data_IF_666736616744
#
_entry.id   IF_666736616744
#
_cell.length_a   1.000
_cell.length_b   1.000
_cell.length_c   1.000
_cell.angle_alpha   90.00
_cell.angle_beta   90.00
_cell.angle_gamma   90.00
#
_symmetry.space_group_name_H-M   'P 1'
#
loop_
_entity.id
_entity.type
_entity.pdbx_description
1 polymer ?
#
# COMPACT_ATOMS: atom_id res chain seq x y z
N UNK A 1 -11.55 -22.22 -11.38
CA UNK A 1 -10.75 -21.65 -11.04
C UNK A 1 -9.52 -21.49 -10.95
N UNK A 2 -8.50 -21.29 -11.75
CA UNK A 2 -6.98 -22.07 -12.03
C UNK A 2 -6.47 -20.66 -11.18
N UNK A 3 -6.22 -20.61 -9.86
CA UNK A 3 -5.43 -20.13 -8.84
C UNK A 3 -4.01 -19.84 -10.17
N UNK A 4 -4.04 -18.99 -10.53
CA UNK A 4 -2.98 -18.26 -11.46
C UNK A 4 -1.91 -17.81 -10.37
N UNK A 5 -0.80 -17.85 -9.86
CA UNK A 5 0.15 -17.79 -9.06
C UNK A 5 0.24 -16.45 -9.17
N UNK A 6 -0.25 -15.56 -8.41
CA UNK A 6 -0.12 -14.04 -8.81
C UNK A 6 1.24 -13.54 -8.18
N UNK A 7 1.65 -14.68 -7.21
CA UNK A 7 2.78 -15.18 -6.39
C UNK A 7 3.92 -14.70 -7.74
N UNK A 8 3.97 -14.92 -8.78
CA UNK A 8 4.93 -14.50 -9.92
C UNK A 8 5.00 -13.08 -10.47
N UNK A 9 3.34 -12.15 -10.07
CA UNK A 9 3.91 -11.08 -10.47
C UNK A 9 4.63 -10.41 -10.21
N UNK A 10 5.92 -9.77 -10.41
CA UNK A 10 6.31 -8.52 -10.12
C UNK A 10 5.74 -7.68 -8.88
N UNK A 11 4.54 -7.14 -9.81
CA UNK A 11 4.09 -5.74 -9.36
C UNK A 11 3.20 -6.32 -7.92
N UNK A 12 2.42 -7.99 -7.56
CA UNK A 12 2.35 -8.31 -6.47
C UNK A 12 2.96 -8.71 -5.42
N UNK A 13 4.24 -9.05 -5.72
CA UNK A 13 5.42 -9.25 -4.41
C UNK A 13 6.19 -8.12 -4.11
N UNK A 14 6.18 -7.11 -5.42
CA UNK A 14 6.34 -5.90 -4.38
C UNK A 14 5.35 -5.31 -3.31
N UNK A 15 4.03 -5.32 -3.92
CA UNK A 15 2.63 -5.19 -3.02
C UNK A 15 2.94 -5.74 -1.82
N UNK A 16 3.59 -6.78 -1.61
CA UNK A 16 2.94 -7.91 -0.38
C UNK A 16 4.18 -6.96 0.69
N UNK A 17 5.62 -6.93 -0.13
CA UNK A 17 6.87 -6.07 1.07
C UNK A 17 6.50 -4.94 0.71
N UNK A 18 5.86 -4.15 0.14
CA UNK A 18 5.10 -2.48 0.32
C UNK A 18 4.18 -2.93 1.71
N UNK A 19 3.47 -3.82 1.40
CA UNK A 19 2.20 -4.26 2.58
C UNK A 19 3.11 -4.25 3.92
N UNK A 20 4.06 -5.56 4.03
CA UNK A 20 4.74 -5.46 5.08
C UNK A 20 5.39 -4.71 5.99
N UNK A 21 6.35 -3.59 5.35
CA UNK A 21 7.17 -2.65 5.78
C UNK A 21 6.32 -1.61 6.36
N UNK A 22 4.76 -1.45 5.55
CA UNK A 22 3.64 -0.37 6.26
C UNK A 22 3.50 -1.44 7.36
N UNK A 23 3.34 -2.29 8.09
CA UNK A 23 2.10 -3.28 8.70
C UNK A 23 3.62 -2.40 9.80
N UNK A 24 4.75 -3.11 9.94
CA UNK A 24 5.95 -2.82 11.21
C UNK A 24 5.94 -1.31 11.16
N UNK A 25 5.40 -0.27 10.06
CA UNK A 25 5.69 1.11 10.85
C UNK A 25 4.38 1.23 11.27
N UNK A 26 3.22 1.05 10.78
CA UNK A 26 1.95 1.18 11.68
C UNK A 26 1.70 0.54 12.98
N UNK A 27 2.39 -0.67 13.27
CA UNK A 27 2.65 -1.05 15.10
C UNK A 27 3.96 -0.50 16.02
N UNK A 28 5.46 -0.13 14.97
CA UNK A 28 6.16 0.82 15.96
C UNK A 28 5.03 1.97 15.97
N UNK A 29 4.79 2.59 15.04
CA UNK A 29 3.92 4.25 15.95
C UNK A 29 3.10 4.20 16.18
N UNK A 30 2.15 2.87 16.31
CA UNK A 30 0.75 2.78 17.09
C UNK A 30 1.35 2.12 18.72
N UNK A 31 2.33 1.70 18.86
CA UNK A 31 2.75 0.65 20.02
C UNK A 31 2.08 -0.59 19.88
N UNK A 32 1.89 -1.02 18.79
CA UNK A 32 1.53 -2.85 18.48
C UNK A 32 -0.01 -2.31 19.15
N UNK A 33 -0.53 -1.38 18.57
CA UNK A 33 -2.14 -1.31 18.56
C UNK A 33 -2.70 -2.44 17.48
N UNK A 34 -3.86 -3.35 17.88
CA UNK A 34 -4.00 -4.14 16.49
C UNK A 34 -5.04 -3.44 15.77
N UNK A 35 -5.64 -3.65 14.39
CA UNK A 35 -6.40 -2.41 13.84
C UNK A 35 -7.88 -2.04 14.33
N UNK A 36 -8.13 -3.33 15.09
CA UNK A 36 -9.48 -2.76 15.39
C UNK A 36 -9.37 -2.24 16.45
N UNK A 37 -8.51 -1.66 17.52
CA UNK A 37 -7.97 -0.97 18.57
C UNK A 37 -7.70 0.52 17.88
N UNK A 38 -6.92 0.72 16.68
CA UNK A 38 -6.69 1.71 15.66
C UNK A 38 -7.67 2.38 15.15
N UNK A 39 -8.76 1.59 15.12
CA UNK A 39 -10.03 2.51 14.02
C UNK A 39 -10.79 3.24 15.09
N UNK A 40 -10.84 2.29 16.25
CA UNK A 40 -11.11 2.81 17.79
C UNK A 40 -10.65 3.94 18.00
N UNK A 41 -9.62 4.51 17.87
CA UNK A 41 -8.62 5.60 18.89
C UNK A 41 -8.51 7.02 18.13
N UNK A 42 -9.17 8.06 19.39
CA UNK A 42 -8.83 9.36 18.96
C UNK A 42 -7.46 9.39 18.78
N UNK A 43 -6.34 8.77 18.98
CA UNK A 43 -4.82 9.16 18.34
C UNK A 43 -4.76 10.19 17.28
N UNK A 44 -4.32 10.89 16.64
CA UNK A 44 -4.22 11.45 15.08
C UNK A 44 -3.39 10.19 14.68
N UNK A 45 -2.29 9.70 15.70
CA UNK A 45 -1.14 8.51 15.28
C UNK A 45 -1.65 7.72 14.55
N UNK A 46 -2.62 7.11 15.54
CA UNK A 46 -3.25 6.19 15.68
C UNK A 46 -4.47 6.07 14.05
N UNK A 47 -4.97 7.09 13.74
CA UNK A 47 -5.52 7.24 12.92
C UNK A 47 -4.71 7.65 11.57
N UNK A 48 -3.33 7.77 11.30
CA UNK A 48 -2.35 7.74 10.37
C UNK A 48 -1.92 5.99 9.91
N UNK A 49 -1.91 5.89 11.19
CA UNK A 49 -1.27 3.62 11.54
C UNK A 49 -2.69 3.46 10.46
N UNK A 50 -3.88 3.45 11.14
CA UNK A 50 -5.01 2.73 10.68
C UNK A 50 -4.88 2.86 8.90
N UNK A 51 -5.11 4.55 8.66
CA UNK A 51 -5.06 4.50 7.29
C UNK A 51 -3.77 3.77 6.22
N UNK A 52 -2.95 4.06 6.70
CA UNK A 52 -1.58 3.42 6.30
C UNK A 52 -2.07 1.89 5.92
N UNK A 53 -1.93 1.08 7.02
CA UNK A 53 -2.20 -0.47 7.04
C UNK A 53 -3.37 -0.85 6.21
N UNK A 54 -4.75 0.09 6.00
CA UNK A 54 -5.88 0.30 5.56
C UNK A 54 -5.17 -0.01 3.85
N UNK A 55 -4.79 0.94 3.34
CA UNK A 55 -4.28 1.20 1.79
C UNK A 55 -3.43 -0.02 1.42
N UNK A 56 -2.44 -0.36 2.24
CA UNK A 56 -1.50 -1.07 2.35
C UNK A 56 -1.51 -2.41 2.12
N UNK A 57 -3.06 -2.61 2.55
CA UNK A 57 -3.66 -3.86 2.55
C UNK A 57 -4.35 -3.90 1.59
N UNK A 58 -4.80 -3.09 1.14
CA UNK A 58 -6.31 -3.06 -0.27
C UNK A 58 -5.38 -3.23 -1.21
N UNK A 59 -4.03 -2.42 -1.68
CA UNK A 59 -2.97 -2.75 -2.92
C UNK A 59 -2.70 -4.14 -3.51
N UNK A 60 -2.74 -5.23 -2.80
CA UNK A 60 -2.37 -6.47 -3.11
C UNK A 60 -3.61 -6.72 -3.58
N UNK A 61 -4.75 -6.88 -2.92
CA UNK A 61 -6.17 -7.21 -3.38
C UNK A 61 -6.67 -6.36 -4.46
N UNK A 62 -6.45 -5.36 -4.34
CA UNK A 62 -6.23 -5.06 -5.83
C UNK A 62 -5.62 -5.10 -7.50
N UNK A 63 -5.05 -5.57 -7.04
CA UNK A 63 -3.51 -5.92 -7.79
C UNK A 63 -4.30 -7.45 -8.83
N UNK A 64 -4.84 -8.23 -7.53
CA UNK A 64 -5.13 -9.91 -7.39
C UNK A 64 -6.88 -9.28 -8.08
N UNK A 65 -7.47 -8.60 -7.88
CA UNK A 65 -8.75 -8.10 -8.57
C UNK A 65 -8.51 -7.92 -10.60
N UNK A 66 -7.35 -7.26 -10.47
CA UNK A 66 -7.87 -6.24 -11.65
C UNK A 66 -7.37 -7.59 -12.85
N UNK A 67 -6.17 -8.51 -12.00
CA UNK A 67 -5.77 -9.37 -12.49
C UNK A 67 -6.65 -10.68 -13.36
N UNK A 68 -8.06 -10.62 -12.22
CA UNK A 68 -8.91 -11.53 -12.27
C UNK A 68 -10.01 -11.58 -13.25
N UNK A 69 -10.23 -10.01 -13.31
CA UNK A 69 -11.29 -9.39 -14.17
C UNK A 69 -10.88 -8.89 -15.64
N UNK A 70 -12.11 -9.48 -16.96
CA UNK A 70 -11.73 -9.33 -18.27
C UNK A 70 -11.61 -7.80 -18.39
N UNK A 71 -12.45 -7.08 -18.08
CA UNK A 71 -12.73 -5.92 -17.80
C UNK A 71 -12.06 -4.62 -18.04
N UNK A 72 -11.26 -4.37 -19.28
CA UNK A 72 -10.28 -3.22 -19.38
C UNK A 72 -10.80 -2.02 -18.67
N UNK A 73 -12.28 -1.71 -18.49
CA UNK A 73 -11.93 -0.62 -18.19
C UNK A 73 -12.03 -0.11 -16.49
N UNK A 74 -12.17 -1.56 -15.72
CA UNK A 74 -12.47 -2.36 -14.93
C UNK A 74 -10.60 -2.18 -14.21
N UNK A 75 -10.03 -2.92 -15.04
CA UNK A 75 -8.82 -2.70 -14.97
C UNK A 75 -7.64 -1.27 -14.42
N UNK A 76 -8.53 -0.41 -15.79
CA UNK A 76 -7.65 0.93 -15.52
C UNK A 76 -8.13 1.97 -14.44
N UNK A 77 -9.47 1.38 -13.90
CA UNK A 77 -10.20 1.95 -12.71
C UNK A 77 -9.47 1.81 -11.46
N UNK A 78 -9.19 0.58 -11.21
CA UNK A 78 -8.10 -0.24 -10.17
C UNK A 78 -7.14 0.17 -10.22
N UNK A 79 -6.40 0.45 -11.09
CA UNK A 79 -4.94 0.66 -11.62
C UNK A 79 -5.14 2.43 -10.79
N UNK A 80 -5.68 2.91 -12.00
CA UNK A 80 -6.06 4.84 -10.71
C UNK A 80 -6.71 4.77 -8.90
N UNK A 81 -7.05 3.40 -8.32
CA UNK A 81 -7.66 3.50 -7.26
C UNK A 81 -5.85 2.67 -6.33
N UNK A 82 -4.97 2.14 -6.91
CA UNK A 82 -4.19 1.73 -6.56
C UNK A 82 -2.43 3.44 -6.93
N UNK A 83 -2.78 3.95 -7.50
CA UNK A 83 -1.86 5.37 -7.70
C UNK A 83 -2.26 5.96 -6.21
N UNK A 84 -3.98 6.01 -6.27
CA UNK A 84 -4.21 7.12 -5.37
C UNK A 84 -3.62 6.54 -3.75
N UNK A 85 -3.47 5.47 -3.50
CA UNK A 85 -3.27 4.86 -2.31
C UNK A 85 -1.93 5.14 -2.12
N UNK A 86 -1.39 4.67 -3.30
CA UNK A 86 -0.01 5.16 -3.28
C UNK A 86 0.40 6.75 -3.20
N UNK A 87 -0.18 7.18 -3.18
CA UNK A 87 0.33 8.74 -2.84
C UNK A 87 -0.48 9.17 -1.40
N UNK A 88 -1.93 8.96 -0.88
CA UNK A 88 -2.00 8.97 0.25
C UNK A 88 -0.90 7.91 1.45
N UNK A 89 -0.16 7.33 1.23
CA UNK A 89 0.96 6.28 2.15
C UNK A 89 2.31 7.57 2.03
N UNK A 90 2.13 7.95 0.92
CA UNK A 90 3.49 9.16 1.13
C UNK A 90 3.14 10.23 2.02
N UNK A 91 1.97 11.06 1.83
CA UNK A 91 0.90 11.42 3.11
C UNK A 91 0.97 11.38 3.91
N UNK A 92 0.95 10.14 4.47
CA UNK A 92 0.70 9.48 5.70
C UNK A 92 2.65 9.09 6.62
N UNK A 93 2.67 9.33 5.97
CA UNK A 93 4.47 9.38 6.18
C UNK A 93 4.99 10.47 6.88
N UNK A 94 4.13 11.70 5.87
CA UNK A 94 4.68 13.26 6.22
C UNK A 94 4.08 13.62 7.25
N UNK A 95 2.29 13.02 7.43
CA UNK A 95 1.40 13.14 8.91
C UNK A 95 2.26 12.56 10.09
N UNK A 96 2.59 11.30 10.43
CA UNK A 96 3.86 10.82 10.84
C UNK A 96 5.15 11.92 11.43
N UNK A 97 5.44 12.02 10.41
CA UNK A 97 6.88 13.38 10.74
C UNK A 97 6.46 14.47 11.67
N UNK A 98 5.46 14.95 10.82
CA UNK A 98 4.39 16.38 11.64
C UNK A 98 3.88 16.48 12.85
N UNK A 99 4.05 14.70 12.94
CA UNK A 99 3.36 14.41 14.29
C UNK A 99 4.14 14.47 15.14
N UNK A 100 5.48 14.26 15.04
CA UNK A 100 6.53 14.05 15.84
C UNK A 100 7.36 12.61 16.17
N UNK A 101 6.96 11.82 14.85
CA UNK A 101 7.59 10.52 15.01
C UNK A 101 9.21 11.03 15.14
N UNK A 102 10.06 10.65 15.75
CA UNK A 102 11.69 10.77 15.65
C UNK A 102 12.48 9.95 14.73
N UNK A 103 12.15 8.58 14.57
CA UNK A 103 12.33 7.93 14.33
C UNK A 103 12.36 7.75 12.34
N UNK A 104 12.75 9.15 11.83
CA UNK A 104 12.47 9.64 10.83
C UNK A 104 13.11 8.61 9.47
N UNK A 105 13.96 7.85 9.36
CA UNK A 105 15.11 6.83 9.29
C UNK A 105 13.88 5.91 8.45
N UNK A 106 12.98 5.18 9.70
CA UNK A 106 12.16 4.43 9.46
C UNK A 106 10.98 4.45 8.18
N UNK A 107 10.47 6.31 8.41
CA UNK A 107 9.65 6.41 7.42
C UNK A 107 10.15 6.58 6.04
N UNK A 108 11.80 6.73 6.18
CA UNK A 108 12.60 6.71 4.71
C UNK A 108 12.35 5.51 4.38
N UNK A 109 12.61 4.37 5.24
CA UNK A 109 12.85 3.17 4.29
C UNK A 109 11.40 2.68 3.34
N UNK A 110 10.16 3.20 4.43
CA UNK A 110 9.26 3.20 3.49
C UNK A 110 8.34 3.57 2.39
N UNK A 111 9.45 5.12 2.16
CA UNK A 111 9.53 5.82 1.64
C UNK A 111 10.02 5.42 0.10
N UNK A 112 11.63 4.30 0.31
CA UNK A 112 12.29 3.60 -0.55
C UNK A 112 11.28 2.37 -1.09
N UNK A 113 10.47 1.75 -0.29
CA UNK A 113 9.67 0.61 -0.94
C UNK A 113 8.16 1.17 -1.65
N UNK A 114 7.68 2.14 -1.27
CA UNK A 114 7.26 2.97 -2.37
C UNK A 114 7.78 3.28 -3.71
N UNK A 115 9.06 3.71 -3.92
CA UNK A 115 9.73 3.79 -5.02
C UNK A 115 9.83 2.60 -5.30
N UNK A 116 10.58 1.70 -5.08
CA UNK A 116 10.85 0.23 -5.04
C UNK A 116 9.03 -0.23 -6.27
N UNK A 117 8.44 -0.10 -5.23
CA UNK A 117 6.52 -0.70 -5.76
C UNK A 117 6.34 0.12 -6.90
N UNK A 118 6.37 1.87 -6.77
CA UNK A 118 5.86 2.23 -8.28
C UNK A 118 6.59 2.13 -9.61
N UNK A 119 8.01 1.48 -9.37
CA UNK A 119 8.90 0.93 -10.54
C UNK A 119 7.86 -0.27 -11.49
N UNK A 120 8.07 -1.10 -10.15
CA UNK A 120 7.37 -2.39 -10.63
C UNK A 120 5.78 -2.05 -11.00
N UNK A 121 5.07 -0.97 -10.48
CA UNK A 121 3.48 -1.08 -11.15
C UNK A 121 3.21 -0.11 -12.32
N UNK A 122 4.67 0.89 -12.32
CA UNK A 122 4.20 1.14 -13.89
C UNK A 122 4.82 0.46 -14.83
N UNK A 123 5.16 -0.51 -14.84
CA UNK A 123 5.85 -1.53 -16.10
C UNK A 123 4.38 -2.19 -16.38
N UNK A 124 3.88 -2.75 -14.91
CA UNK A 124 2.67 -3.83 -15.22
C UNK A 124 1.08 -2.83 -15.22
N UNK A 125 1.29 -1.53 -15.22
CA UNK A 125 0.11 -0.32 -15.71
C UNK A 125 0.27 -0.01 -16.72
N UNK A 126 1.29 -0.44 -17.58
CA UNK A 126 1.95 -0.18 -18.85
C UNK A 126 1.43 -1.25 -20.06
N UNK A 127 1.38 -2.74 -19.07
CA UNK A 127 0.87 -3.60 -19.85
C UNK A 127 -0.82 -3.46 -20.09
N UNK A 128 -1.42 -3.19 -19.03
CA UNK A 128 -2.55 -3.15 -18.96
C UNK A 128 -3.46 -2.29 -20.29
N UNK A 129 -2.42 -0.88 -21.04
CA UNK A 129 -2.84 -0.10 -21.72
C UNK A 129 -2.49 -0.41 -23.07
N UNK A 130 -1.58 -1.35 -23.08
CA UNK A 130 -1.32 -2.68 -24.33
C UNK A 130 -2.57 -3.66 -24.92
N UNK A 131 -3.24 -3.52 -24.39
CA UNK A 131 -4.57 -4.93 -24.25
C UNK A 131 -5.59 -3.96 -24.78
#
# INVERSE_FOLDING_TARGET
>A
MTYQSFGSLPVYKKALELRHMSREIASYVSFNKNLLKLYQSNSHRDNIADSLLTDAILIPQKIALAESTTCHNERMKIATYINIMIRNINSYCRGLEKDGVKEIEYLNLLRQEIKSFRKSFKIWRGSLSAE
#
